data_IF_491426826706
#
_entry.id   IF_491426826706
#
_cell.length_a   1.000
_cell.length_b   1.000
_cell.length_c   1.000
_cell.angle_alpha   90.00
_cell.angle_beta   90.00
_cell.angle_gamma   90.00
#
_symmetry.space_group_name_H-M   'P 1'
#
loop_
_entity.id
_entity.type
_entity.pdbx_description
1 polymer ?
#
# COMPACT_ATOMS: atom_id res chain seq x y z
N UNK A 1 -8.33 11.73 -2.80
CA UNK A 1 -7.61 11.11 -4.24
C UNK A 1 -7.80 9.98 -5.18
N UNK A 2 -7.69 8.82 -4.59
CA UNK A 2 -7.56 7.36 -5.35
C UNK A 2 -9.38 7.04 -5.72
N UNK A 3 -10.28 7.75 -5.00
CA UNK A 3 -11.63 7.29 -5.19
C UNK A 3 -11.90 8.80 -6.33
N UNK A 4 -11.52 10.20 -6.48
CA UNK A 4 -11.37 10.82 -7.56
C UNK A 4 -11.00 10.03 -9.05
N UNK A 5 -10.25 9.88 -8.47
CA UNK A 5 -9.22 9.04 -10.12
C UNK A 5 -9.99 7.95 -10.36
N UNK A 6 -10.29 6.59 -9.56
CA UNK A 6 -11.20 5.74 -9.98
C UNK A 6 -12.31 6.26 -10.52
N UNK A 7 -13.13 7.28 -10.13
CA UNK A 7 -14.46 7.99 -10.60
C UNK A 7 -14.16 8.51 -12.03
N UNK A 8 -13.27 9.17 -12.68
CA UNK A 8 -12.82 9.62 -13.88
C UNK A 8 -12.43 8.11 -14.73
N UNK A 9 -12.62 6.98 -14.30
CA UNK A 9 -12.30 5.85 -15.11
C UNK A 9 -10.72 5.26 -15.08
N UNK A 10 -9.81 5.88 -14.22
CA UNK A 10 -8.30 5.29 -14.00
C UNK A 10 -8.18 4.02 -13.11
N UNK A 11 -7.11 3.48 -13.32
CA UNK A 11 -6.49 2.62 -12.51
C UNK A 11 -5.72 3.23 -11.48
N UNK A 12 -5.76 2.52 -10.85
CA UNK A 12 -4.52 3.29 -9.18
C UNK A 12 -4.48 2.17 -8.95
N UNK A 13 -2.56 2.12 -8.42
CA UNK A 13 -2.30 1.04 -7.93
C UNK A 13 -1.88 1.65 -6.49
N UNK A 14 -2.41 1.14 -5.07
CA UNK A 14 -2.13 1.46 -3.98
C UNK A 14 -0.88 0.51 -3.48
N UNK A 15 -0.44 1.25 -2.79
CA UNK A 15 1.22 0.80 -2.21
C UNK A 15 1.00 0.95 -0.11
N UNK A 16 0.97 0.19 0.27
CA UNK A 16 1.21 -0.07 1.64
C UNK A 16 2.01 -0.73 2.42
N UNK A 17 3.31 0.15 2.94
CA UNK A 17 4.80 -0.65 3.66
C UNK A 17 4.06 -1.94 5.11
N UNK A 18 4.49 -2.51 4.41
CA UNK A 18 4.26 -3.98 4.93
C UNK A 18 5.17 -4.02 6.05
N UNK A 19 6.52 -4.05 6.01
CA UNK A 19 7.31 -4.38 7.26
C UNK A 19 8.72 -3.15 7.06
N UNK A 20 9.39 -2.81 7.76
CA UNK A 20 10.93 -1.66 7.71
C UNK A 20 11.25 -2.76 8.38
N UNK A 21 13.26 -2.85 7.60
CA UNK A 21 14.15 -3.18 8.95
C UNK A 21 15.25 -2.24 8.61
N UNK A 22 15.68 -2.08 10.28
CA UNK A 22 16.54 -0.55 10.21
C UNK A 22 15.67 0.75 10.14
N UNK A 23 16.80 1.45 9.97
CA UNK A 23 16.21 3.08 10.22
C UNK A 23 15.40 3.00 8.39
N UNK A 24 14.39 3.59 8.64
CA UNK A 24 13.44 3.82 7.44
C UNK A 24 12.55 4.88 8.08
N UNK A 25 12.22 6.31 7.09
CA UNK A 25 11.44 6.96 7.55
C UNK A 25 9.96 7.32 7.77
N UNK A 26 9.33 5.67 6.88
CA UNK A 26 8.04 5.55 7.30
C UNK A 26 7.44 4.03 7.70
N UNK A 27 6.74 3.95 8.57
CA UNK A 27 6.50 3.39 9.63
C UNK A 27 5.50 2.22 8.78
N UNK A 28 5.14 0.84 8.75
CA UNK A 28 4.24 -0.07 8.81
C UNK A 28 3.03 0.45 8.62
N UNK A 29 2.21 0.54 7.51
CA UNK A 29 0.72 0.71 7.65
C UNK A 29 0.82 2.21 6.70
N UNK A 30 2.30 3.12 6.15
CA UNK A 30 2.16 4.15 5.29
C UNK A 30 1.72 3.92 4.36
N UNK A 31 0.95 4.42 3.59
CA UNK A 31 0.62 4.59 1.98
C UNK A 31 0.92 5.28 1.03
N UNK A 32 0.76 4.80 -0.04
CA UNK A 32 0.66 5.54 -1.34
C UNK A 32 -0.10 5.62 -2.59
N UNK A 33 -0.77 6.12 -3.14
CA UNK A 33 -1.60 5.92 -4.19
C UNK A 33 -0.99 6.51 -5.60
N UNK A 34 -0.82 5.84 -6.72
CA UNK A 34 -0.45 5.89 -8.11
C UNK A 34 -1.06 5.99 -9.15
N UNK A 35 -1.13 6.29 -10.19
CA UNK A 35 -1.65 5.72 -11.44
C UNK A 35 -0.60 5.64 -12.74
N UNK A 36 -1.04 5.50 -13.87
CA UNK A 36 -0.15 5.04 -14.92
C UNK A 36 0.78 5.92 -15.60
N UNK A 37 0.17 7.15 -15.21
CA UNK A 37 1.15 7.97 -15.96
C UNK A 37 2.30 8.42 -14.69
N UNK A 38 2.69 8.18 -13.65
CA UNK A 38 3.15 8.03 -11.97
C UNK A 38 2.80 9.37 -11.30
N UNK A 39 1.63 10.39 -11.52
CA UNK A 39 1.34 11.39 -10.81
C UNK A 39 0.96 10.05 -9.55
N UNK A 40 1.06 10.73 -8.10
CA UNK A 40 0.79 9.81 -6.73
C UNK A 40 0.73 10.83 -5.74
N UNK A 41 0.14 10.34 -4.86
CA UNK A 41 -0.41 11.16 -3.68
C UNK A 41 0.25 10.29 -1.99
N UNK A 42 0.75 10.36 -1.35
CA UNK A 42 1.03 9.98 0.04
C UNK A 42 2.86 9.54 -0.39
N UNK A 43 3.51 8.37 0.29
CA UNK A 43 5.03 8.35 0.36
C UNK A 43 5.52 7.16 1.05
N UNK A 44 6.40 6.71 0.52
CA UNK A 44 6.25 4.77 1.13
C UNK A 44 8.11 5.06 1.74
N UNK A 45 8.96 6.42 1.46
CA UNK A 45 10.19 6.24 2.05
C UNK A 45 10.62 7.34 2.13
N UNK A 46 9.62 8.70 0.97
CA UNK A 46 10.39 9.60 0.99
C UNK A 46 11.80 10.00 -0.10
N UNK A 47 11.76 9.07 -0.75
CA UNK A 47 12.71 9.67 -2.44
C UNK A 47 12.98 7.98 -2.86
N UNK A 48 13.59 7.31 -2.67
CA UNK A 48 14.07 6.27 -3.61
C UNK A 48 13.50 5.21 -4.14
N UNK A 49 12.66 4.89 -3.22
CA UNK A 49 11.68 4.09 -3.19
C UNK A 49 10.47 4.59 -4.28
N UNK A 50 10.17 5.16 -4.07
CA UNK A 50 8.97 5.94 -4.84
C UNK A 50 9.35 6.29 -5.85
N UNK A 51 10.90 6.78 -6.64
CA UNK A 51 11.33 7.07 -7.95
C UNK A 51 11.04 5.57 -8.48
N UNK A 52 11.94 4.46 -8.34
CA UNK A 52 12.17 3.21 -8.68
C UNK A 52 10.71 2.82 -9.09
N UNK A 53 9.54 2.89 -8.39
CA UNK A 53 8.36 2.42 -8.13
C UNK A 53 7.38 2.91 -9.32
N UNK A 54 7.37 4.21 -9.11
CA UNK A 54 6.79 4.96 -10.38
C UNK A 54 7.63 4.63 -11.82
N UNK A 55 8.66 4.36 -12.10
CA UNK A 55 9.54 4.72 -13.22
C UNK A 55 9.15 3.00 -13.70
N UNK A 56 8.86 1.90 -12.85
CA UNK A 56 8.47 0.54 -13.59
C UNK A 56 6.82 0.44 -13.71
N UNK A 57 6.43 1.47 -13.00
CA UNK A 57 4.31 1.77 -13.10
C UNK A 57 4.33 1.93 -14.31
N UNK A 58 5.53 3.23 -14.31
CA UNK A 58 4.95 3.91 -16.31
C UNK A 58 5.65 2.92 -17.39
N UNK A 59 6.29 1.99 -17.06
CA UNK A 59 6.98 0.88 -17.30
C UNK A 59 5.50 -0.36 -18.08
N UNK A 60 4.45 -0.17 -17.13
CA UNK A 60 3.92 -1.72 -17.29
C UNK A 60 3.97 -2.64 -16.66
N UNK A 61 5.02 -2.74 -15.60
CA UNK A 61 5.72 -4.01 -14.78
C UNK A 61 4.55 -4.24 -13.76
N UNK A 62 3.81 -3.67 -12.91
CA UNK A 62 2.51 -3.89 -12.13
C UNK A 62 1.20 -4.14 -12.94
N UNK A 63 1.32 -5.76 -13.03
CA UNK A 63 -0.29 -5.63 -13.94
C UNK A 63 -0.63 -7.29 -13.32
N UNK A 64 -0.34 -7.59 -11.66
CA UNK A 64 -1.17 -8.12 -10.94
C UNK A 64 -2.12 -7.55 -10.13
N UNK A 65 -3.49 -8.39 -9.45
CA UNK A 65 -3.75 -7.72 -8.70
C UNK A 65 -3.70 -6.97 -7.38
N UNK A 66 -2.67 -8.07 -6.89
CA UNK A 66 -1.99 -8.15 -5.72
C UNK A 66 -0.36 -8.48 -5.56
N UNK A 67 0.82 -7.86 -5.49
CA UNK A 67 1.63 -7.91 -5.04
C UNK A 67 2.83 -8.13 -4.23
N UNK A 68 3.63 -8.81 -3.32
CA UNK A 68 4.98 -8.06 -2.50
C UNK A 68 5.90 -7.90 -3.03
N UNK A 69 6.34 -6.64 -3.08
CA UNK A 69 7.71 -6.29 -3.61
C UNK A 69 8.86 -5.57 -2.47
N UNK A 70 10.07 -6.26 -2.64
CA UNK A 70 10.73 -6.17 -1.36
C UNK A 70 12.25 -4.61 -1.57
N UNK A 71 12.54 -3.96 -1.48
CA UNK A 71 13.40 -3.14 -1.60
C UNK A 71 15.02 -2.63 0.11
N UNK A 72 15.34 -2.71 -0.69
CA UNK A 72 17.05 -2.75 -0.02
C UNK A 72 17.08 -4.55 0.46
N UNK A 73 18.29 -4.71 1.57
CA UNK A 73 18.23 -5.76 2.34
C UNK A 73 19.39 -6.49 1.72
N UNK A 74 20.20 -7.81 2.05
CA UNK A 74 21.41 -8.16 1.47
C UNK A 74 21.55 -9.76 1.21
N UNK A 75 20.07 -9.76 0.51
CA UNK A 75 19.62 -11.52 0.28
C UNK A 75 19.89 -11.39 -1.36
N UNK A 76 20.06 -12.30 -1.79
CA UNK A 76 20.46 -12.61 -3.03
C UNK A 76 19.18 -12.56 -4.17
N UNK A 77 17.74 -12.33 -3.46
CA UNK A 77 16.64 -12.97 -3.72
C UNK A 77 16.15 -10.92 -4.42
N UNK A 78 17.02 -10.20 -3.57
CA UNK A 78 17.05 -8.97 -4.38
C UNK A 78 16.81 -8.55 -5.65
N UNK A 79 15.74 -8.41 -6.40
CA UNK A 79 16.07 -8.27 -7.84
C UNK A 79 16.30 -6.75 -8.38
N UNK A 80 16.20 -6.05 -7.37
CA UNK A 80 17.20 -5.02 -7.22
C UNK A 80 17.90 -4.40 -6.52
N UNK A 81 19.37 -4.40 -7.42
CA UNK A 81 20.61 -4.23 -6.45
C UNK A 81 20.61 -2.46 -7.03
N UNK A 82 20.07 -2.09 -7.38
CA UNK A 82 19.86 -0.34 -8.00
C UNK A 82 19.24 0.30 -6.79
N UNK A 83 18.23 -0.28 -5.98
CA UNK A 83 17.62 0.70 -4.87
C UNK A 83 18.21 0.26 -3.82
N UNK A 84 19.25 1.03 -3.29
CA UNK A 84 19.41 0.68 -1.71
C UNK A 84 18.89 1.74 -0.60
N UNK A 85 18.13 1.41 0.19
CA UNK A 85 17.53 2.42 0.98
C UNK A 85 19.18 3.26 1.60
N UNK A 86 18.88 4.73 1.54
CA UNK A 86 19.94 5.38 1.92
C UNK A 86 20.28 4.76 3.49
N UNK A 87 19.29 4.29 4.27
CA UNK A 87 20.11 3.99 5.29
C UNK A 87 20.45 2.50 6.02
N UNK A 88 20.48 2.00 4.72
CA UNK A 88 21.12 0.23 4.91
C UNK A 88 19.75 -0.58 5.16
N UNK A 89 18.47 -0.04 5.39
CA UNK A 89 17.82 -1.06 5.65
C UNK A 89 16.42 -1.57 4.74
N UNK A 90 15.44 -2.02 5.17
CA UNK A 90 14.93 -2.72 3.81
C UNK A 90 13.55 -2.72 3.94
N UNK A 91 12.50 -2.82 3.24
CA UNK A 91 11.39 -2.54 3.00
C UNK A 91 10.46 -3.64 1.90
N UNK A 92 8.98 -4.16 2.76
CA UNK A 92 7.93 -4.83 1.79
C UNK A 92 6.70 -3.73 1.61
N UNK A 93 6.53 -4.12 0.29
CA UNK A 93 5.56 -2.69 0.20
C UNK A 93 4.36 -4.11 -0.02
N UNK A 94 3.21 -3.92 0.03
CA UNK A 94 1.96 -4.50 -0.76
C UNK A 94 1.25 -3.42 -1.81
N UNK A 95 1.19 -3.90 -3.06
CA UNK A 95 1.17 -3.04 -4.14
C UNK A 95 -0.37 -3.69 -5.30
N UNK A 96 -1.10 -3.35 -4.62
CA UNK A 96 -2.41 -3.57 -5.21
C UNK A 96 -3.10 -3.03 -6.59
N UNK A 97 -3.25 -3.20 -7.42
CA UNK A 97 -3.66 -2.87 -8.74
C UNK A 97 -5.30 -2.78 -8.65
N UNK A 98 -5.88 -1.29 -8.76
CA UNK A 98 -7.41 -2.09 -8.66
C UNK A 98 -7.88 -0.99 -9.92
N UNK A 99 -8.69 -1.29 -10.65
CA UNK A 99 -9.47 -1.09 -11.63
C UNK A 99 -10.71 -0.19 -11.36
N UNK A 100 -10.97 0.61 -12.30
CA UNK A 100 -12.12 1.27 -11.21
C UNK A 100 -13.78 0.68 -11.27
N UNK A 101 -13.91 -0.12 -10.54
CA UNK A 101 -15.18 -0.61 -10.97
C UNK A 101 -15.68 -0.85 -9.45
N UNK A 102 -17.03 -0.08 -9.32
CA UNK A 102 -17.96 0.08 -8.49
C UNK A 102 -17.55 -0.79 -6.89
N UNK A 103 -17.50 -1.66 -6.78
CA UNK A 103 -17.16 -2.54 -6.03
C UNK A 103 -16.05 -2.07 -5.50
N UNK A 104 -14.91 -1.55 -5.69
CA UNK A 104 -13.94 -1.29 -5.45
C UNK A 104 -14.14 0.48 -4.66
N UNK A 105 -14.35 0.83 -5.33
CA UNK A 105 -14.73 2.61 -5.17
C UNK A 105 -15.76 2.75 -3.64
N UNK A 106 -16.44 1.46 -4.34
CA UNK A 106 -17.82 1.63 -2.92
C UNK A 106 -16.98 1.15 -1.27
N UNK A 107 -15.95 0.42 -1.75
CA UNK A 107 -15.10 0.03 -0.40
C UNK A 107 -14.23 1.08 0.36
N UNK A 108 -13.79 2.20 -1.05
CA UNK A 108 -13.12 3.04 -0.40
C UNK A 108 -14.13 4.21 0.38
N UNK A 109 -15.27 4.50 -0.08
CA UNK A 109 -16.49 5.62 0.72
C UNK A 109 -16.21 4.60 2.16
N UNK A 110 -16.64 3.39 2.27
CA UNK A 110 -17.18 2.79 3.13
C UNK A 110 -15.89 3.14 4.27
N UNK A 111 -14.43 2.54 3.60
CA UNK A 111 -13.11 3.30 4.76
C UNK A 111 -13.11 4.71 5.06
N UNK A 112 -13.50 5.57 4.09
CA UNK A 112 -13.21 7.03 4.83
C UNK A 112 -14.18 7.42 5.51
N UNK A 113 -15.43 7.09 5.08
CA UNK A 113 -16.91 7.44 6.08
C UNK A 113 -16.43 7.01 7.29
N UNK A 114 -16.01 5.68 7.80
CA UNK A 114 -15.95 5.04 9.22
C UNK A 114 -15.08 5.54 9.65
N UNK A 115 -13.51 5.95 9.01
CA UNK A 115 -12.44 6.78 9.53
C UNK A 115 -12.67 7.95 9.85
N UNK A 116 -14.18 8.92 9.12
CA UNK A 116 -14.17 10.18 9.62
C UNK A 116 -15.06 9.90 10.51
N UNK A 117 -15.69 8.98 11.00
CA UNK A 117 -16.37 8.99 12.17
C UNK A 117 -14.91 8.22 13.42
N UNK A 118 -14.50 8.19 13.61
CA UNK A 118 -13.11 7.79 14.49
C UNK A 118 -13.04 6.58 14.71
N UNK A 119 -13.54 5.34 13.37
CA UNK A 119 -13.68 3.84 13.83
C UNK A 119 -12.63 3.46 12.85
N UNK A 120 -11.39 2.37 13.51
CA UNK A 120 -10.45 1.33 13.03
C UNK A 120 -11.29 0.39 12.00
N UNK A 121 -10.45 0.30 11.12
CA UNK A 121 -11.01 -1.11 10.39
C UNK A 121 -9.91 -1.91 10.05
N UNK A 122 -10.31 -2.99 9.89
CA UNK A 122 -9.66 -4.06 9.09
C UNK A 122 -9.69 -4.05 7.66
N UNK A 123 -8.42 -4.12 6.87
CA UNK A 123 -8.68 -4.53 5.50
C UNK A 123 -7.76 -5.69 5.36
N UNK A 124 -8.72 -7.14 5.31
CA UNK A 124 -8.12 -7.70 4.43
C UNK A 124 -7.84 -8.32 3.39
N UNK A 125 -6.60 -8.35 2.33
CA UNK A 125 -6.17 -8.79 1.04
C UNK A 125 -5.64 -10.03 0.55
N UNK A 126 -5.83 -10.43 -0.26
CA UNK A 126 -5.70 -11.81 -0.80
C UNK A 126 -4.84 -11.55 -1.89
N UNK A 127 -3.39 -12.15 -1.62
CA UNK A 127 -2.79 -12.32 -2.92
C UNK A 127 -2.75 -12.95 -3.77
N UNK A 128 -3.58 -14.09 -3.61
CA UNK A 128 -4.01 -14.67 -5.27
C UNK A 128 -4.61 -13.98 -6.16
N UNK A 129 -5.95 -13.79 -5.66
CA UNK A 129 -6.91 -12.96 -6.37
C UNK A 129 -6.91 -12.09 -5.96
N UNK A 130 -6.18 -10.72 -5.31
CA UNK A 130 -6.88 -9.38 -4.67
C UNK A 130 -8.30 -8.97 -3.91
N UNK A 131 -8.70 -9.71 -3.92
CA UNK A 131 -10.10 -10.07 -2.76
C UNK A 131 -9.88 -9.14 -1.41
N UNK A 132 -10.67 -8.35 -1.66
CA UNK A 132 -10.40 -7.25 -0.07
C UNK A 132 -11.82 -7.06 0.97
N UNK A 133 -11.70 -7.63 2.06
CA UNK A 133 -12.54 -7.76 2.86
C UNK A 133 -12.60 -6.10 3.83
N UNK A 134 -13.50 -5.69 4.01
CA UNK A 134 -13.29 -4.96 5.93
C UNK A 134 -13.88 -5.75 6.74
N UNK A 135 -13.32 -5.39 7.90
CA UNK A 135 -13.77 -5.92 9.19
C UNK A 135 -13.33 -4.99 10.48
N UNK A 136 -14.50 -4.57 11.54
CA UNK A 136 -14.39 -3.62 12.18
C UNK A 136 -13.49 -4.37 13.37
N UNK A 137 -12.53 -3.75 14.02
CA UNK A 137 -11.13 -4.11 14.84
C UNK A 137 -11.04 -2.65 15.77
N UNK A 138 -11.03 -3.26 17.03
CA UNK A 138 -10.64 -2.29 18.19
C UNK A 138 -9.43 -2.03 18.28
N UNK A 139 -9.17 -0.31 17.71
CA UNK A 139 -7.91 -0.12 17.94
C UNK A 139 -6.65 -0.71 19.16
N UNK A 140 -6.47 -1.66 18.89
CA UNK A 140 -5.22 -2.04 19.81
C UNK A 140 -4.54 -3.20 19.25
N UNK A 141 -3.08 -2.70 18.58
CA UNK A 141 -2.10 -3.58 17.84
C UNK A 141 -1.36 -3.48 16.65
N UNK A 142 -0.83 -3.84 16.49
CA UNK A 142 0.08 -3.71 15.25
C UNK A 142 -0.82 -3.26 13.77
N UNK A 143 -0.43 -2.64 12.97
CA UNK A 143 -1.07 -1.84 12.02
C UNK A 143 -1.62 -2.87 10.75
N UNK A 144 0.08 -3.65 10.68
CA UNK A 144 0.33 -4.64 9.29
C UNK A 144 0.51 -5.92 10.12
N UNK A 145 -0.85 -7.11 9.70
CA UNK A 145 -0.04 -8.85 10.17
C UNK A 145 -0.55 -9.43 9.22
N UNK A 146 1.30 -9.73 9.64
CA UNK A 146 1.33 -10.83 7.52
C UNK A 146 2.48 -11.39 7.88
N UNK A 147 2.21 -12.90 8.12
CA UNK A 147 3.20 -13.92 8.01
C UNK A 147 3.38 -14.44 6.76
N UNK A 148 5.22 -14.25 6.43
CA UNK A 148 5.66 -14.99 5.45
C UNK A 148 5.44 -16.09 4.73
N UNK A 149 4.76 -16.07 4.00
CA UNK A 149 4.33 -17.39 3.01
C UNK A 149 2.50 -17.33 3.62
N UNK A 150 2.15 -16.47 3.56
CA UNK A 150 0.52 -16.49 4.04
C UNK A 150 -0.26 -15.85 3.07
N UNK A 151 -1.33 -16.10 2.35
CA UNK A 151 -1.98 -15.79 1.16
C UNK A 151 -3.08 -14.71 1.45
N UNK A 152 -2.43 -13.88 2.92
CA UNK A 152 -3.81 -12.84 3.34
C UNK A 152 -2.88 -12.48 4.02
N UNK A 153 -3.11 -10.48 4.18
CA UNK A 153 -2.85 -9.65 4.45
C UNK A 153 -3.71 -8.79 5.18
N UNK A 154 -3.45 -8.43 6.52
CA UNK A 154 -4.59 -7.71 7.28
C UNK A 154 -3.76 -6.35 7.49
N UNK A 155 -4.11 -5.25 7.19
CA UNK A 155 -4.09 -3.71 7.36
C UNK A 155 -5.01 -3.21 8.04
N UNK A 156 -4.57 -2.78 9.24
CA UNK A 156 -5.25 -1.68 10.41
C UNK A 156 -5.50 -0.48 10.06
N UNK A 157 -6.32 0.46 9.27
CA UNK A 157 -6.12 1.65 9.16
C UNK A 157 -7.27 2.64 10.12
N UNK A 158 -6.60 3.38 10.95
CA UNK A 158 -7.03 4.04 12.12
C UNK A 158 -7.35 5.50 11.75
N UNK A 159 -7.94 6.17 12.57
CA UNK A 159 -8.32 7.15 12.35
C UNK A 159 -7.08 8.03 12.77
N UNK A 160 -6.38 9.10 12.15
CA UNK A 160 -5.31 9.98 12.52
C UNK A 160 -5.62 11.00 13.07
N UNK A 161 -5.51 11.21 14.67
CA UNK A 161 -6.02 12.86 15.06
C UNK A 161 -5.33 14.10 14.42
N UNK A 162 -4.53 13.97 13.33
CA UNK A 162 -3.95 15.04 12.69
C UNK A 162 -4.41 14.65 11.51
N UNK A 163 -5.56 13.90 10.81
CA UNK A 163 -6.07 14.89 9.38
C UNK A 163 -6.41 15.66 9.22
N UNK A 164 -5.70 16.52 9.41
CA UNK A 164 -6.65 18.46 8.66
C UNK A 164 -6.02 17.92 7.43
N UNK A 165 -7.12 17.63 6.81
CA UNK A 165 -7.14 17.76 5.09
C UNK A 165 -7.73 19.07 4.61
#
# INVERSE_FOLDING_TARGET
QAIDWLEQGQTIWLCTVLSTFGSSPREPGAMMVAKADGAHVGSLSGGCVEEDFLDRLVQGEYTLPSVVIRYGGDSEENRNPKVKLPCGGALEVLVEKRSPESHFVDQLRTLLQRLSSGEALEREVGLAGGNVSLHPVDDHGSRVIWEQGSETIKIVVAPVARLIL
#
